data_IF_555515490009
#
_entry.id   IF_555515490009
#
_cell.length_a   1.000
_cell.length_b   1.000
_cell.length_c   1.000
_cell.angle_alpha   90.00
_cell.angle_beta   90.00
_cell.angle_gamma   90.00
#
_symmetry.space_group_name_H-M   'P 1'
#
loop_
_entity.id
_entity.type
_entity.pdbx_description
1 polymer ?
#
# COMPACT_ATOMS: atom_id res chain seq x y z
N UNK A 1 -45.91 -11.68 48.39
CA UNK A 1 -45.56 -10.71 47.97
C UNK A 1 -44.36 -9.89 47.87
N UNK A 2 -43.92 -10.05 46.08
CA UNK A 2 -43.09 -9.69 45.55
C UNK A 2 -41.35 -10.48 45.69
N UNK A 3 -41.28 -11.27 44.88
CA UNK A 3 -40.57 -10.83 42.80
C UNK A 3 -39.85 -9.89 43.19
N UNK A 4 -38.75 -10.26 42.42
CA UNK A 4 -37.24 -9.56 41.88
C UNK A 4 -36.33 -8.96 42.57
N UNK A 5 -35.25 -10.14 42.70
CA UNK A 5 -33.63 -9.40 42.08
C UNK A 5 -32.98 -10.71 41.50
N UNK A 6 -34.14 -11.20 40.50
CA UNK A 6 -32.61 -12.24 39.40
C UNK A 6 -32.74 -11.26 38.28
N UNK A 7 -32.38 -10.05 38.19
CA UNK A 7 -32.03 -8.84 36.86
C UNK A 7 -30.66 -9.78 36.64
N UNK A 8 -31.07 -10.67 35.66
CA UNK A 8 -29.35 -11.26 34.78
C UNK A 8 -28.90 -9.67 34.30
N UNK A 9 -27.67 -9.33 34.64
CA UNK A 9 -27.12 -8.17 34.06
C UNK A 9 -26.44 -9.01 32.60
N UNK A 10 -27.36 -8.54 31.29
CA UNK A 10 -26.91 -8.97 30.29
C UNK A 10 -25.15 -8.74 29.85
N UNK A 11 -24.52 -9.91 29.97
CA UNK A 11 -23.28 -10.13 29.62
C UNK A 11 -22.94 -9.70 27.93
N UNK A 12 -23.62 -8.62 27.79
CA UNK A 12 -23.49 -7.61 26.01
C UNK A 12 -22.22 -6.94 25.98
N UNK A 13 -21.09 -7.80 26.62
CA UNK A 13 -20.07 -7.52 26.06
C UNK A 13 -19.98 -7.73 24.52
N UNK A 14 -19.29 -6.95 23.28
CA UNK A 14 -19.35 -6.59 22.27
C UNK A 14 -18.53 -7.54 21.76
N UNK A 15 -19.63 -8.76 21.38
CA UNK A 15 -19.25 -10.10 20.93
C UNK A 15 -18.97 -10.16 19.37
N UNK A 16 -17.58 -9.66 19.34
CA UNK A 16 -17.34 -9.72 17.94
C UNK A 16 -16.78 -10.88 17.68
N UNK A 17 -17.08 -11.72 16.53
CA UNK A 17 -16.80 -13.39 15.76
C UNK A 17 -15.67 -12.62 16.00
N UNK A 18 -15.04 -14.18 15.98
CA UNK A 18 -13.25 -14.44 15.31
C UNK A 18 -13.87 -13.90 13.91
N UNK A 19 -13.98 -13.59 12.81
CA UNK A 19 -14.52 -13.61 11.66
C UNK A 19 -14.52 -11.98 11.14
N UNK A 20 -15.07 -11.22 12.20
CA UNK A 20 -15.05 -10.14 12.52
C UNK A 20 -13.56 -8.95 12.83
N UNK A 21 -13.15 -9.71 13.60
CA UNK A 21 -11.76 -9.46 14.24
C UNK A 21 -10.70 -9.70 13.35
N UNK A 22 -11.06 -10.77 12.55
CA UNK A 22 -9.78 -10.60 11.02
C UNK A 22 -10.39 -10.30 10.01
N UNK A 23 -11.55 -9.84 10.01
CA UNK A 23 -11.46 -8.46 8.84
C UNK A 23 -11.20 -7.35 9.06
N UNK A 24 -11.55 -6.67 10.52
CA UNK A 24 -10.56 -5.85 10.89
C UNK A 24 -9.32 -5.55 11.31
N UNK A 25 -8.76 -6.62 11.49
CA UNK A 25 -7.02 -6.50 11.22
C UNK A 25 -6.74 -6.29 10.48
N UNK A 26 -7.31 -7.14 9.07
CA UNK A 26 -6.99 -7.22 7.44
C UNK A 26 -7.17 -5.54 7.01
N UNK A 27 -7.84 -4.59 7.80
CA UNK A 27 -8.56 -3.25 7.03
C UNK A 27 -6.81 -2.27 6.59
N UNK A 28 -6.31 -3.16 8.27
CA UNK A 28 -4.81 -2.50 8.42
C UNK A 28 -3.27 -2.51 6.88
N UNK A 29 -4.01 -3.52 6.56
CA UNK A 29 -3.01 -3.72 5.12
C UNK A 29 -3.69 -2.74 3.98
N UNK A 30 -4.90 -2.20 3.91
CA UNK A 30 -5.37 -1.23 3.37
C UNK A 30 -4.79 0.15 3.56
N UNK A 31 -4.35 0.33 4.40
CA UNK A 31 -3.96 1.33 5.22
C UNK A 31 -1.73 1.39 4.37
N UNK A 32 -1.22 0.38 5.04
CA UNK A 32 -0.21 0.26 4.41
C UNK A 32 0.02 0.34 2.97
N UNK A 33 -0.81 -0.23 2.23
CA UNK A 33 -1.13 -0.14 0.73
C UNK A 33 -1.06 1.26 0.02
N UNK A 34 -2.13 1.90 1.05
CA UNK A 34 -2.06 3.75 0.42
C UNK A 34 -0.84 4.30 0.77
N UNK A 35 0.32 3.95 1.98
CA UNK A 35 1.07 4.74 2.47
C UNK A 35 2.10 4.39 1.44
N UNK A 36 2.12 3.44 0.81
CA UNK A 36 3.00 2.88 0.09
C UNK A 36 3.17 3.69 -1.50
N UNK A 37 1.82 3.74 -1.43
CA UNK A 37 1.29 4.47 -3.05
C UNK A 37 1.46 5.58 -3.06
N UNK A 38 1.17 6.41 -1.55
CA UNK A 38 1.89 7.59 -1.64
C UNK A 38 2.98 8.31 -1.55
N UNK A 39 3.51 7.13 -0.85
CA UNK A 39 5.19 7.46 -1.25
C UNK A 39 6.04 7.03 -2.60
N UNK A 40 5.49 6.29 -2.83
CA UNK A 40 5.78 5.30 -4.42
C UNK A 40 5.46 6.75 -5.54
N UNK A 41 4.77 6.66 -5.69
CA UNK A 41 3.46 6.97 -7.42
C UNK A 41 3.62 8.89 -6.63
N UNK A 42 3.54 9.43 -5.79
CA UNK A 42 2.58 10.94 -5.44
C UNK A 42 3.95 11.71 -4.59
N UNK A 43 5.06 10.66 -4.27
CA UNK A 43 6.42 11.44 -3.44
C UNK A 43 6.13 12.22 -2.22
N UNK A 44 4.86 11.05 -1.54
CA UNK A 44 4.54 12.18 -0.27
C UNK A 44 6.38 12.19 0.87
N UNK A 45 7.55 10.95 0.14
CA UNK A 45 8.74 11.58 1.02
C UNK A 45 9.52 12.12 0.31
N UNK A 46 8.98 12.92 -0.83
CA UNK A 46 10.10 13.35 -1.75
C UNK A 46 10.29 15.08 -1.64
N UNK A 47 9.51 15.28 -0.37
CA UNK A 47 9.50 17.24 0.17
C UNK A 47 11.08 17.26 0.76
N UNK A 48 11.62 18.31 0.07
CA UNK A 48 13.01 18.82 0.67
C UNK A 48 13.01 20.00 1.66
N UNK A 49 11.94 20.37 1.77
CA UNK A 49 11.95 21.70 2.43
C UNK A 49 11.91 21.25 3.63
N UNK A 50 12.21 23.13 4.38
CA UNK A 50 12.66 22.94 5.89
C UNK A 50 11.31 24.03 6.61
N UNK A 51 10.49 24.18 6.04
CA UNK A 51 9.28 24.84 6.92
C UNK A 51 7.96 23.76 6.92
N UNK A 52 7.82 23.67 8.59
CA UNK A 52 6.12 22.89 8.23
C UNK A 52 4.96 23.28 7.93
N UNK A 53 4.83 24.70 7.44
CA UNK A 53 3.88 25.21 6.27
C UNK A 53 4.10 24.32 5.07
N UNK A 54 5.50 24.12 4.38
CA UNK A 54 5.58 23.90 3.29
C UNK A 54 5.42 22.28 3.39
N UNK A 55 5.76 21.48 4.20
CA UNK A 55 5.54 20.18 4.16
C UNK A 55 4.12 19.95 4.65
N UNK A 56 3.41 20.48 5.30
CA UNK A 56 1.85 20.48 5.41
C UNK A 56 1.39 20.47 4.22
N UNK A 57 1.62 21.39 3.58
CA UNK A 57 1.20 21.93 2.13
C UNK A 57 1.37 20.84 0.82
N UNK A 58 2.65 20.24 1.06
CA UNK A 58 3.05 19.04 0.44
C UNK A 58 2.05 17.77 1.05
N UNK A 59 1.52 17.63 1.93
CA UNK A 59 0.86 16.38 2.83
C UNK A 59 -0.18 16.37 2.25
N UNK A 60 -1.18 17.63 2.11
CA UNK A 60 -2.64 17.40 1.97
C UNK A 60 -2.47 17.70 0.03
N UNK A 61 -1.89 18.62 -0.34
CA UNK A 61 -1.81 17.90 -1.95
C UNK A 61 -1.50 16.70 -2.29
N UNK A 62 -0.47 15.70 -1.78
CA UNK A 62 -0.52 14.20 -2.04
C UNK A 62 -1.66 13.58 -1.70
N UNK A 63 -2.31 13.41 -0.71
CA UNK A 63 -3.60 12.94 0.32
C UNK A 63 -4.60 13.50 -0.42
N UNK A 64 -5.30 14.53 -1.10
CA UNK A 64 -5.77 14.81 -2.25
C UNK A 64 -5.74 14.65 -3.78
N UNK A 65 -4.53 14.41 -3.95
CA UNK A 65 -4.11 13.55 -5.46
C UNK A 65 -4.27 12.02 -5.44
N UNK A 66 -4.40 11.44 -4.15
CA UNK A 66 -4.45 9.94 -4.08
C UNK A 66 -6.11 9.86 -3.99
N UNK A 67 -7.14 10.66 -3.08
CA UNK A 67 -8.35 10.76 -3.23
C UNK A 67 -8.86 10.96 -4.62
N UNK A 68 -8.10 11.36 -5.71
CA UNK A 68 -8.49 11.69 -6.75
C UNK A 68 -8.42 10.49 -7.71
N UNK A 69 -7.05 10.24 -7.66
CA UNK A 69 -6.64 8.99 -8.38
C UNK A 69 -7.91 7.50 -7.74
N UNK A 70 -7.76 8.00 -6.59
CA UNK A 70 -8.98 6.38 -6.08
C UNK A 70 -10.72 6.40 -6.77
N UNK A 71 -10.80 7.81 -6.85
CA UNK A 71 -12.47 7.86 -7.85
C UNK A 71 -12.09 7.76 -8.85
N UNK A 72 -11.02 7.83 -9.62
CA UNK A 72 -10.84 7.76 -11.10
C UNK A 72 -11.08 5.74 -11.31
N UNK A 73 -10.13 5.64 -10.40
CA UNK A 73 -9.94 4.31 -10.50
C UNK A 73 -11.46 3.42 -10.36
N UNK A 74 -12.28 3.90 -9.27
CA UNK A 74 -13.63 3.34 -8.88
C UNK A 74 -14.91 3.65 -10.41
N UNK A 75 -14.35 5.08 -11.15
CA UNK A 75 -15.22 5.10 -12.37
C UNK A 75 -14.73 3.74 -13.19
N UNK A 76 -13.75 3.15 -13.18
CA UNK A 76 -13.86 1.96 -14.10
C UNK A 76 -13.07 2.71 -15.85
N UNK A 77 -12.75 3.92 -15.91
CA UNK A 77 -12.51 4.44 -16.92
C UNK A 77 -11.26 3.94 -17.49
N UNK A 78 -10.19 4.12 -16.62
CA UNK A 78 -8.63 3.95 -16.80
C UNK A 78 -8.07 2.46 -16.67
N UNK A 79 -7.30 1.71 -18.34
CA UNK A 79 -7.20 0.86 -18.56
C UNK A 79 -6.29 0.83 -17.94
N UNK A 80 -5.31 1.98 -17.31
CA UNK A 80 -4.01 1.42 -17.14
C UNK A 80 -3.99 2.14 -15.97
N UNK A 81 -3.29 2.28 -14.83
CA UNK A 81 -3.30 2.41 -13.23
C UNK A 81 -1.75 2.97 -13.19
N UNK A 82 -1.21 4.27 -12.65
CA UNK A 82 0.22 4.70 -12.34
C UNK A 82 1.22 3.51 -12.07
N UNK A 83 0.86 2.53 -10.95
CA UNK A 83 1.83 1.55 -10.64
C UNK A 83 1.97 0.43 -11.91
N UNK A 84 1.09 -0.09 -13.27
CA UNK A 84 0.81 -0.69 -13.87
C UNK A 84 1.61 0.25 -15.04
N UNK A 85 1.73 1.23 -15.24
CA UNK A 85 2.50 1.87 -16.35
C UNK A 85 3.74 1.64 -15.58
N UNK A 86 4.13 2.17 -14.28
CA UNK A 86 5.52 2.00 -13.68
C UNK A 86 6.14 0.94 -13.91
N UNK A 87 5.62 -0.17 -13.71
CA UNK A 87 5.87 -1.61 -13.80
C UNK A 87 5.95 -2.21 -15.28
N UNK A 88 5.16 -1.74 -16.41
CA UNK A 88 5.62 -1.63 -17.37
C UNK A 88 7.08 -0.76 -17.72
N UNK A 89 6.92 0.52 -17.94
CA UNK A 89 7.93 0.84 -18.13
C UNK A 89 9.56 0.14 -17.17
N UNK A 90 9.85 -0.06 -15.77
CA UNK A 90 10.35 -0.79 -15.60
C UNK A 90 10.80 -1.58 -16.30
N UNK A 91 9.84 -2.67 -16.89
CA UNK A 91 10.19 -3.69 -16.85
C UNK A 91 11.18 -3.99 -19.16
N UNK A 92 10.57 -2.56 -19.57
CA UNK A 92 11.18 -2.38 -21.04
C UNK A 92 12.37 -1.62 -20.46
N UNK A 93 12.88 -0.35 -19.42
CA UNK A 93 14.28 -0.73 -19.07
C UNK A 93 15.25 -1.67 -19.04
N UNK A 94 14.69 -2.44 -18.39
CA UNK A 94 15.12 -3.64 -17.86
C UNK A 94 15.41 -4.60 -18.52
N UNK A 95 14.50 -4.51 -19.87
CA UNK A 95 15.08 -5.47 -20.64
C UNK A 95 15.92 -4.85 -21.61
N UNK A 96 15.76 -3.59 -21.71
CA UNK A 96 16.74 -2.67 -22.39
C UNK A 96 18.37 -3.02 -22.14
N UNK A 97 18.26 -2.64 -20.83
CA UNK A 97 19.58 -2.63 -19.81
C UNK A 97 20.79 -3.85 -20.09
N UNK A 98 19.23 -5.22 -20.00
CA UNK A 98 20.34 -6.69 -20.71
C UNK A 98 20.26 -6.63 -21.53
N UNK A 99 19.79 -5.98 -22.99
CA UNK A 99 20.45 -5.99 -24.26
C UNK A 99 21.37 -5.63 -24.72
N UNK A 100 21.68 -4.26 -23.97
CA UNK A 100 22.60 -3.44 -24.12
C UNK A 100 24.06 -3.98 -23.39
N UNK A 101 23.66 -4.54 -22.15
CA UNK A 101 24.59 -5.08 -21.78
C UNK A 101 24.87 -6.54 -21.39
N UNK A 102 24.84 -7.46 -21.88
CA UNK A 102 24.80 -8.80 -21.69
C UNK A 102 25.81 -9.62 -20.87
N UNK A 103 27.14 -8.92 -20.14
CA UNK A 103 27.64 -8.72 -19.38
C UNK A 103 26.80 -8.84 -17.71
N UNK A 104 25.74 -8.32 -17.47
CA UNK A 104 24.82 -8.19 -16.69
C UNK A 104 24.40 -9.40 -15.99
N UNK A 105 23.76 -9.79 -17.49
CA UNK A 105 22.67 -11.18 -17.70
C UNK A 105 23.53 -12.40 -17.37
N UNK A 106 24.74 -12.33 -17.41
CA UNK A 106 25.70 -13.62 -17.24
C UNK A 106 26.47 -13.55 -15.73
N UNK A 107 26.27 -12.18 -15.11
CA UNK A 107 26.58 -12.18 -13.65
C UNK A 107 25.68 -12.28 -12.70
N UNK A 108 24.17 -12.41 -13.40
CA UNK A 108 23.03 -12.92 -12.45
C UNK A 108 22.92 -14.67 -12.61
N UNK A 109 23.40 -15.14 -13.71
CA UNK A 109 23.37 -16.19 -13.73
C UNK A 109 24.24 -16.92 -12.88
N UNK A 110 25.45 -16.42 -12.36
CA UNK A 110 26.46 -17.01 -12.06
C UNK A 110 26.03 -16.70 -10.53
N UNK A 111 25.26 -15.97 -10.32
CA UNK A 111 24.59 -16.08 -8.70
C UNK A 111 23.68 -16.78 -8.41
N UNK A 112 23.40 -17.52 -9.26
CA UNK A 112 22.59 -18.83 -9.36
C UNK A 112 23.25 -20.26 -8.67
N UNK A 113 24.47 -20.13 -9.19
CA UNK A 113 25.46 -21.07 -8.29
C UNK A 113 25.97 -21.07 -7.13
N UNK A 114 25.81 -19.90 -7.14
CA UNK A 114 25.97 -19.84 -4.89
C UNK A 114 24.71 -20.04 -4.11
N UNK A 115 25.40 -21.31 -3.38
CA UNK A 115 23.83 -21.82 -2.71
C UNK A 115 24.05 -20.78 -1.42
N UNK A 116 23.00 -19.63 -1.46
CA UNK A 116 22.74 -18.88 -0.25
C UNK A 116 22.03 -19.79 0.88
N UNK A 117 23.09 -20.57 2.09
CA UNK A 117 22.58 -20.89 3.20
C UNK A 117 21.35 -20.15 3.87
N UNK A 118 20.19 -20.07 3.43
CA UNK A 118 19.22 -19.51 3.97
C UNK A 118 18.52 -20.20 4.44
#
# INVERSE_FOLDING_TARGET
>A
MRDACAAARPADGPTATLGQLVRLAHQRWAIEQQYQELKTELGLDHFEGRTFPGWHRHVVVTAITYTFLQAERRRGETALTFPALRAIVQEIFTAYLFAQRPHYLKRIEALRSVQLRI
#
